data_IF_784749873026
#
_entry.id   IF_784749873026
#
_cell.length_a   1.000
_cell.length_b   1.000
_cell.length_c   1.000
_cell.angle_alpha   90.00
_cell.angle_beta   90.00
_cell.angle_gamma   90.00
#
_symmetry.space_group_name_H-M   'P 1'
#
loop_
_entity.id
_entity.type
_entity.pdbx_description
1 polymer ?
#
# COMPACT_ATOMS: atom_id res chain seq x y z
N UNK A 1 1.71 25.80 -19.50
CA UNK A 1 1.50 24.48 -18.47
C UNK A 1 0.91 23.35 -18.92
N UNK A 2 1.69 22.11 -18.87
CA UNK A 2 1.23 20.85 -19.23
C UNK A 2 0.33 20.39 -18.11
N UNK A 3 -1.07 20.50 -18.01
CA UNK A 3 -1.13 19.46 -16.79
C UNK A 3 -1.22 18.15 -16.66
N UNK A 4 -0.15 17.86 -16.46
CA UNK A 4 0.42 16.22 -16.76
C UNK A 4 -0.88 15.60 -15.48
N UNK A 5 -1.90 14.41 -16.04
CA UNK A 5 -2.51 14.03 -15.35
C UNK A 5 -1.56 13.10 -14.85
N UNK A 6 -1.59 12.54 -13.40
CA UNK A 6 -1.19 11.45 -13.18
C UNK A 6 -1.64 10.16 -13.41
N UNK A 7 -0.77 9.28 -14.02
CA UNK A 7 -1.53 8.52 -15.05
C UNK A 7 -2.20 7.92 -13.72
N UNK A 8 -3.41 7.01 -13.70
CA UNK A 8 -4.17 6.82 -12.70
C UNK A 8 -3.58 5.38 -11.92
N UNK A 9 -2.12 4.65 -13.04
CA UNK A 9 -1.52 3.82 -12.36
C UNK A 9 -0.22 3.91 -11.19
N UNK A 10 -0.39 5.51 -11.01
CA UNK A 10 0.43 5.76 -9.59
C UNK A 10 0.01 6.82 -9.38
N UNK A 11 -1.55 7.17 -8.81
CA UNK A 11 -2.08 8.02 -7.51
C UNK A 11 -0.91 8.01 -6.41
N UNK A 12 0.09 9.20 -6.18
CA UNK A 12 0.66 9.27 -5.15
C UNK A 12 -0.31 10.55 -4.42
N UNK A 13 -0.05 11.05 -2.91
CA UNK A 13 -0.09 11.32 -2.17
C UNK A 13 1.06 12.55 -1.12
N UNK A 14 1.39 13.63 -1.65
CA UNK A 14 2.69 14.17 -1.13
C UNK A 14 2.41 14.24 0.51
N UNK A 15 2.97 13.53 1.06
CA UNK A 15 3.12 13.22 2.77
C UNK A 15 4.30 13.94 3.06
N UNK A 16 4.97 15.04 3.67
CA UNK A 16 5.88 15.94 4.39
C UNK A 16 6.65 16.16 3.32
N UNK A 17 6.82 16.33 1.93
CA UNK A 17 7.28 16.05 0.91
C UNK A 17 7.76 14.61 -0.09
N UNK A 18 7.56 14.06 0.26
CA UNK A 18 7.61 12.60 -0.29
C UNK A 18 5.89 12.08 -1.19
N UNK A 19 6.19 11.76 -1.92
CA UNK A 19 5.05 10.95 -2.65
C UNK A 19 5.00 9.48 -2.15
N UNK A 20 3.67 9.31 -1.33
CA UNK A 20 3.48 8.03 -0.91
C UNK A 20 2.18 7.57 -2.20
N UNK A 21 2.55 6.54 -2.44
CA UNK A 21 2.01 5.85 -3.07
C UNK A 21 0.08 5.30 -2.77
N UNK A 22 -1.08 5.39 -3.28
CA UNK A 22 -2.14 5.42 -2.60
C UNK A 22 -2.76 4.00 -2.26
N UNK A 23 -1.70 3.19 -3.13
CA UNK A 23 -2.16 1.52 -2.29
C UNK A 23 -1.00 1.33 -1.22
N UNK A 24 -0.66 1.65 -0.55
CA UNK A 24 0.33 1.67 0.98
C UNK A 24 -0.05 2.83 1.38
N UNK A 25 -0.71 3.79 1.35
CA UNK A 25 -1.76 4.06 2.61
C UNK A 25 -2.91 3.65 2.82
N UNK A 26 -3.74 2.97 1.57
CA UNK A 26 -4.53 1.75 1.65
C UNK A 26 -4.45 0.36 1.99
N UNK A 27 -3.16 0.39 2.29
CA UNK A 27 -2.90 -1.02 3.24
C UNK A 27 -2.50 -0.84 4.76
N UNK A 28 -1.70 0.60 4.90
CA UNK A 28 -1.66 1.16 6.16
C UNK A 28 -3.68 1.52 6.91
N UNK A 29 -3.66 1.94 6.46
CA UNK A 29 -5.27 1.88 6.67
C UNK A 29 -5.98 0.65 7.31
N UNK A 30 -6.20 0.34 6.77
CA UNK A 30 -6.65 -1.30 6.61
C UNK A 30 -6.48 -1.78 8.09
N UNK A 31 -4.89 -2.21 8.04
CA UNK A 31 -3.40 -1.90 8.99
C UNK A 31 -4.37 -1.22 10.56
N UNK A 32 -4.52 -0.43 9.83
CA UNK A 32 -4.89 0.70 11.42
C UNK A 32 -6.23 -0.03 11.81
N UNK A 33 -6.98 0.00 11.10
CA UNK A 33 -8.86 -0.31 10.87
C UNK A 33 -8.92 -1.87 12.01
N UNK A 34 -8.23 -2.76 11.41
CA UNK A 34 -8.07 -4.13 11.97
C UNK A 34 -7.55 -4.03 12.69
N UNK A 35 -6.32 -3.03 13.85
CA UNK A 35 -5.29 -2.61 15.04
C UNK A 35 -6.93 -2.66 15.71
N UNK A 36 -7.29 -1.61 15.25
CA UNK A 36 -8.79 -0.96 16.31
C UNK A 36 -9.74 -1.90 16.50
N UNK A 37 -10.05 -2.67 15.51
CA UNK A 37 -11.34 -3.59 15.58
C UNK A 37 -10.72 -5.00 16.41
N UNK A 38 -9.92 -5.49 16.34
CA UNK A 38 -8.99 -6.78 17.00
C UNK A 38 -8.62 -5.96 18.51
N UNK A 39 -8.41 -4.80 19.09
CA UNK A 39 -8.40 -4.13 19.86
C UNK A 39 -9.49 -3.98 20.89
N UNK A 40 -10.61 -3.87 20.40
CA UNK A 40 -11.94 -3.24 20.95
C UNK A 40 -12.76 -4.36 21.30
N UNK A 41 -12.44 -5.79 20.50
CA UNK A 41 -12.99 -6.95 20.53
C UNK A 41 -12.34 -8.01 21.40
N UNK A 42 -10.83 -7.60 21.47
CA UNK A 42 -9.96 -9.21 22.33
C UNK A 42 -9.73 -7.93 22.88
N UNK A 43 -9.65 -7.05 23.69
CA UNK A 43 -9.35 -6.23 24.95
C UNK A 43 -7.83 -6.30 25.10
N UNK A 44 -6.99 -7.20 24.02
CA UNK A 44 -6.10 -7.01 24.52
C UNK A 44 -4.58 -6.67 23.39
N UNK A 45 -4.08 -5.56 23.80
CA UNK A 45 -3.33 -4.31 22.89
C UNK A 45 -2.21 -5.18 21.61
N UNK A 46 -2.04 -6.51 22.59
CA UNK A 46 -0.42 -6.97 21.73
C UNK A 46 -0.74 -7.86 20.85
N UNK A 47 -2.13 -8.57 20.73
CA UNK A 47 -3.41 -9.43 19.49
C UNK A 47 -3.02 -8.71 18.49
N UNK A 48 -3.27 -7.47 18.97
CA UNK A 48 -4.24 -6.32 17.76
C UNK A 48 -3.15 -5.60 16.88
N UNK A 49 -2.06 -5.45 17.90
CA UNK A 49 -1.13 -4.47 17.06
C UNK A 49 -0.43 -5.52 15.85
N UNK A 50 -0.10 -6.65 16.81
CA UNK A 50 0.84 -8.07 15.91
C UNK A 50 0.05 -8.21 14.58
N UNK A 51 -1.42 -8.75 14.57
CA UNK A 51 -2.22 -9.07 13.76
C UNK A 51 -2.42 -7.97 12.84
N UNK A 52 -2.95 -6.57 12.82
CA UNK A 52 -2.84 -5.35 12.33
C UNK A 52 -1.53 -5.19 11.51
N UNK A 53 -0.52 -5.35 11.86
CA UNK A 53 1.08 -4.90 11.17
C UNK A 53 0.77 -6.17 10.23
N UNK A 54 0.63 -7.43 11.11
CA UNK A 54 1.11 -8.39 9.67
C UNK A 54 0.23 -8.40 8.18
N UNK A 55 -1.38 -7.98 8.60
CA UNK A 55 -2.36 -7.71 7.24
C UNK A 55 -1.85 -6.51 7.02
N UNK A 56 -1.28 -5.14 7.52
CA UNK A 56 -1.05 -4.51 6.61
C UNK A 56 0.55 -4.84 5.36
N UNK A 57 1.29 -4.93 6.60
CA UNK A 57 2.65 -5.72 6.06
C UNK A 57 2.12 -6.56 4.69
N UNK A 58 1.09 -7.55 4.67
CA UNK A 58 0.68 -8.51 3.89
C UNK A 58 0.15 -7.49 2.42
N UNK A 59 -0.74 -6.78 2.70
CA UNK A 59 -1.20 -5.74 1.60
C UNK A 59 -0.13 -5.15 1.08
N UNK A 60 0.58 -4.47 1.97
CA UNK A 60 1.61 -3.81 1.06
C UNK A 60 2.98 -4.86 0.35
N UNK A 61 3.06 -5.68 0.79
CA UNK A 61 3.90 -6.46 -0.34
C UNK A 61 3.12 -7.26 -1.35
N UNK A 62 1.51 -7.16 -1.63
CA UNK A 62 1.27 -7.50 -2.05
C UNK A 62 0.63 -6.67 -3.42
N UNK A 63 0.62 -5.02 -2.76
CA UNK A 63 0.64 -4.13 -3.91
C UNK A 63 2.20 -3.58 -4.63
N UNK A 64 3.16 -4.25 -3.68
CA UNK A 64 4.85 -3.82 -4.10
C UNK A 64 4.78 -5.26 -5.28
N UNK A 65 4.36 -6.05 -4.99
CA UNK A 65 4.42 -6.93 -5.90
C UNK A 65 3.46 -7.18 -7.46
N UNK A 66 1.90 -6.74 -7.40
CA UNK A 66 1.65 -6.42 -8.49
C UNK A 66 2.56 -5.14 -9.46
N UNK A 67 2.87 -3.90 -8.58
CA UNK A 67 3.80 -2.86 -9.44
C UNK A 67 5.16 -3.47 -10.23
N UNK A 68 5.62 -4.35 -9.32
CA UNK A 68 7.25 -5.15 -10.05
C UNK A 68 6.37 -5.74 -10.98
N UNK A 69 5.95 -6.29 -11.23
CA UNK A 69 5.11 -7.61 -12.46
C UNK A 69 4.78 -6.79 -13.64
N UNK A 70 3.93 -5.41 -13.53
CA UNK A 70 3.95 -4.33 -14.57
C UNK A 70 5.18 -3.97 -15.11
N UNK A 71 6.28 -4.24 -14.50
CA UNK A 71 7.51 -3.16 -15.12
C UNK A 71 8.53 -4.69 -15.52
N UNK A 72 8.16 -5.45 -15.16
CA UNK A 72 9.03 -6.90 -16.03
C UNK A 72 7.94 -7.27 -17.40
N UNK A 73 6.72 -6.79 -16.92
CA UNK A 73 6.20 -7.48 -18.72
C UNK A 73 6.69 -6.14 -19.53
N UNK A 74 6.78 -4.92 -19.37
CA UNK A 74 7.33 -4.21 -19.66
C UNK A 74 8.47 -3.85 -20.47
N UNK A 75 9.73 -4.39 -19.89
CA UNK A 75 11.18 -4.46 -19.99
C UNK A 75 10.96 -6.20 -21.32
N UNK A 76 10.45 -6.75 -20.90
CA UNK A 76 10.40 -8.21 -21.98
C UNK A 76 9.23 -7.34 -23.15
N UNK A 77 8.95 -6.06 -23.76
CA UNK A 77 8.05 -5.79 -24.06
C UNK A 77 9.36 -4.83 -25.25
N UNK A 78 10.34 -4.25 -24.99
CA UNK A 78 11.29 -3.00 -24.89
C UNK A 78 12.72 -4.39 -25.74
N UNK A 79 12.64 -5.29 -25.16
CA UNK A 79 13.84 -6.20 -25.88
C UNK A 79 13.21 -6.65 -27.12
N UNK A 80 11.96 -7.25 -27.08
CA UNK A 80 11.37 -7.84 -28.40
C UNK A 80 10.89 -6.59 -29.45
#
# INVERSE_FOLDING_TARGET
MAVVHPSARSATVDIAGSAWPVYKLEALALGLVTCLILALITGSPQVAVLVAAAVGAARWIAGQVVTRRASAIELSRVER
#
